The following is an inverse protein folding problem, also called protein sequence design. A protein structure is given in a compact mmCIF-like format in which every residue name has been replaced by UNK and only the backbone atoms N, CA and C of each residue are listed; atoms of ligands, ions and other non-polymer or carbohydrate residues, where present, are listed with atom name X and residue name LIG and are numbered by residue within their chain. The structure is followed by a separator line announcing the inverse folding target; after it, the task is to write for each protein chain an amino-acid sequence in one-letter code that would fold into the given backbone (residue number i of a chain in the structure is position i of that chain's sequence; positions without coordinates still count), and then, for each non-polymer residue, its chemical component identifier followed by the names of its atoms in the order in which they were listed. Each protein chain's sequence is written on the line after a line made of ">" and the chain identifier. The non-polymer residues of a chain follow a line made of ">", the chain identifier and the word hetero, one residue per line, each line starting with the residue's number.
data_IF_405853684274
#
_entry.id   IF_405853684274
#
_cell.length_a   1.000
_cell.length_b   1.000
_cell.length_c   1.000
_cell.angle_alpha   90.00
_cell.angle_beta   90.00
_cell.angle_gamma   90.00
#
_symmetry.space_group_name_H-M   'P 1'
#
loop_
_entity.id
_entity.type
_entity.pdbx_description
1 polymer ?
#
# COMPACT_ATOMS: atom_id res chain seq x y z
N UNK A 1 13.81 10.20 -25.27
CA UNK A 1 12.99 9.52 -26.03
C UNK A 1 11.65 9.46 -24.81
N UNK A 2 10.63 10.05 -24.94
CA UNK A 2 9.19 10.13 -23.84
C UNK A 2 8.42 8.35 -24.69
N UNK A 3 8.66 7.78 -23.39
CA UNK A 3 7.95 6.27 -23.86
C UNK A 3 6.04 6.67 -24.37
N UNK A 4 5.76 6.94 -25.35
CA UNK A 4 4.38 7.07 -25.87
C UNK A 4 3.44 6.08 -25.23
N UNK A 5 3.13 5.85 -23.83
CA UNK A 5 2.52 4.76 -23.41
C UNK A 5 1.33 4.36 -24.54
N UNK A 6 1.36 3.07 -25.27
CA UNK A 6 0.17 2.59 -26.16
C UNK A 6 -1.27 2.80 -25.38
N UNK A 7 -1.95 3.38 -25.85
CA UNK A 7 -3.78 3.29 -25.15
C UNK A 7 -4.01 1.93 -25.24
N UNK A 8 -3.84 0.60 -24.82
CA UNK A 8 -4.55 -0.35 -24.52
C UNK A 8 -6.00 -0.41 -23.70
N UNK A 9 -6.56 -1.52 -24.11
CA UNK A 9 -7.77 -1.78 -23.76
C UNK A 9 -8.13 -1.25 -22.08
N UNK A 10 -7.20 -2.35 -21.61
CA UNK A 10 -6.33 -2.65 -20.12
C UNK A 10 -6.14 -1.02 -19.56
N UNK A 11 -5.24 -0.31 -20.26
CA UNK A 11 -4.95 0.99 -20.05
C UNK A 11 -6.18 1.95 -19.85
N UNK A 12 -7.06 2.26 -20.83
CA UNK A 12 -8.52 2.80 -20.65
C UNK A 12 -8.95 2.37 -20.01
N UNK A 13 -9.37 0.82 -19.16
CA UNK A 13 -10.03 0.38 -18.48
C UNK A 13 -9.70 0.65 -16.77
N UNK A 14 -8.67 0.47 -16.82
CA UNK A 14 -8.09 0.85 -15.49
C UNK A 14 -7.93 2.28 -15.22
N UNK A 15 -7.70 3.19 -16.13
CA UNK A 15 -7.89 4.62 -16.08
C UNK A 15 -9.54 5.26 -15.11
N UNK A 16 -10.65 4.60 -16.02
CA UNK A 16 -11.55 4.61 -15.78
C UNK A 16 -12.39 4.43 -14.68
N UNK A 17 -11.53 3.44 -14.32
CA UNK A 17 -11.57 2.98 -12.55
C UNK A 17 -11.66 3.56 -11.53
N UNK A 18 -10.21 3.94 -11.74
CA UNK A 18 -9.69 5.02 -10.86
C UNK A 18 -10.27 6.36 -11.03
N UNK A 19 -10.90 6.56 -11.41
CA UNK A 19 -11.72 7.79 -11.91
C UNK A 19 -13.16 7.62 -11.90
N UNK A 20 -13.48 6.74 -11.49
CA UNK A 20 -14.75 6.29 -10.84
C UNK A 20 -14.61 6.13 -9.48
N UNK A 21 -13.41 5.71 -8.91
CA UNK A 21 -13.32 5.00 -7.64
C UNK A 21 -12.77 6.72 -7.12
N UNK A 22 -11.74 7.37 -7.69
CA UNK A 22 -11.84 9.15 -7.06
C UNK A 22 -13.26 10.08 -7.29
N UNK A 23 -14.27 9.72 -8.21
CA UNK A 23 -15.67 10.51 -8.00
C UNK A 23 -16.77 9.75 -6.79
N UNK A 24 -16.53 8.34 -6.66
CA UNK A 24 -17.07 7.97 -5.61
C UNK A 24 -16.47 8.44 -4.14
N UNK A 25 -15.21 8.70 -3.94
CA UNK A 25 -14.65 8.86 -2.95
C UNK A 25 -14.81 10.28 -2.89
N UNK A 26 -15.23 11.00 -3.69
CA UNK A 26 -15.68 12.57 -3.32
C UNK A 26 -16.72 13.15 -2.44
N UNK A 27 -16.81 12.56 -1.79
CA UNK A 27 -17.95 12.34 -0.68
C UNK A 27 -16.96 11.61 0.76
N UNK A 28 -16.80 13.12 1.96
CA UNK A 28 -16.21 12.77 2.71
C UNK A 28 -16.36 11.81 3.58
N UNK A 29 -17.53 11.54 3.98
CA UNK A 29 -18.00 9.75 4.88
C UNK A 29 -16.87 8.68 3.85
N UNK A 30 -17.44 8.97 2.79
CA UNK A 30 -16.82 7.77 1.74
C UNK A 30 -15.64 7.42 2.06
N UNK A 31 -14.74 9.07 2.20
CA UNK A 31 -13.58 8.86 1.83
C UNK A 31 -12.68 8.37 3.31
N UNK A 32 -13.31 8.61 3.94
CA UNK A 32 -13.01 8.19 5.41
C UNK A 32 -13.32 6.60 5.55
N UNK A 33 -14.01 6.24 5.30
CA UNK A 33 -14.25 4.95 5.22
C UNK A 33 -13.44 4.31 4.34
N UNK A 34 -13.22 4.82 3.00
CA UNK A 34 -12.20 4.07 2.22
C UNK A 34 -10.49 3.77 2.86
N UNK A 35 -10.38 4.82 3.29
CA UNK A 35 -9.07 5.09 3.90
C UNK A 35 -9.09 4.02 5.05
N UNK A 36 -9.74 3.94 5.93
CA UNK A 36 -9.89 3.03 7.07
C UNK A 36 -9.98 1.59 6.97
N UNK A 37 -10.33 1.08 5.35
CA UNK A 37 -10.65 -0.23 4.98
C UNK A 37 -8.94 -0.63 4.45
N UNK A 38 -8.74 0.44 4.06
CA UNK A 38 -7.07 0.79 3.19
C UNK A 38 -5.68 0.23 4.52
N UNK A 39 -5.58 1.18 5.70
CA UNK A 39 -5.14 0.76 7.01
C UNK A 39 -5.70 0.07 7.50
N UNK A 40 -6.77 -0.88 7.30
CA UNK A 40 -7.36 -2.35 7.81
C UNK A 40 -6.31 -3.17 7.35
N UNK A 41 -6.27 -3.16 6.04
CA UNK A 41 -5.84 -4.36 5.09
C UNK A 41 -4.27 -4.26 4.95
N UNK A 42 -3.55 -3.27 5.43
CA UNK A 42 -2.28 -2.66 5.73
C UNK A 42 -1.63 -3.50 6.97
N UNK A 43 -2.72 -2.95 7.92
CA UNK A 43 -2.64 -3.66 9.27
C UNK A 43 -2.55 -5.32 9.47
N UNK A 44 -3.62 -5.54 8.67
CA UNK A 44 -3.88 -6.85 8.50
C UNK A 44 -2.27 -7.48 8.04
N UNK A 45 -2.29 -7.27 6.78
CA UNK A 45 -0.91 -7.74 6.07
C UNK A 45 0.15 -7.56 6.84
N UNK A 46 0.21 -6.42 7.77
CA UNK A 46 1.60 -6.62 8.42
C UNK A 46 1.63 -6.93 9.30
N UNK A 47 0.82 -7.72 10.24
CA UNK A 47 0.02 -8.41 11.15
C UNK A 47 0.64 -9.84 10.58
N UNK A 48 0.59 -10.25 9.39
CA UNK A 48 0.62 -11.77 8.38
C UNK A 48 1.84 -11.86 8.54
N UNK A 49 2.84 -11.51 8.36
CA UNK A 49 4.04 -10.68 8.02
C UNK A 49 4.83 -10.82 9.86
N UNK A 50 4.28 -10.31 10.53
CA UNK A 50 5.00 -10.91 11.51
C UNK A 50 4.80 -12.36 12.32
N UNK A 51 3.32 -12.53 12.37
CA UNK A 51 3.19 -13.83 12.37
C UNK A 51 4.19 -15.41 11.41
N UNK A 52 3.96 -14.43 10.40
CA UNK A 52 4.99 -15.58 9.42
C UNK A 52 6.42 -16.17 10.25
N UNK A 53 7.24 -14.64 10.45
CA UNK A 53 8.30 -14.29 11.26
C UNK A 53 8.50 -15.47 12.47
N UNK A 54 7.71 -14.98 13.37
CA UNK A 54 7.50 -15.39 14.74
C UNK A 54 7.07 -16.96 14.98
N UNK A 55 6.49 -17.97 13.37
CA UNK A 55 6.22 -18.98 13.35
C UNK A 55 7.21 -19.97 13.31
N UNK A 56 8.38 -19.54 12.38
CA UNK A 56 9.17 -19.79 11.68
C UNK A 56 10.48 -19.69 12.16
N UNK A 57 10.62 -19.02 13.18
CA UNK A 57 11.86 -18.94 13.83
C UNK A 57 13.40 -19.01 13.46
N UNK A 58 13.28 -18.64 11.95
CA UNK A 58 14.03 -18.49 10.40
C UNK A 58 14.62 -17.51 10.89
N UNK A 59 15.86 -16.87 11.68
CA UNK A 59 16.96 -16.18 11.42
C UNK A 59 16.34 -14.67 11.23
N UNK A 60 16.52 -14.17 12.04
CA UNK A 60 16.35 -12.51 11.98
C UNK A 60 16.50 -11.73 10.71
N UNK A 61 17.95 -12.19 10.29
CA UNK A 61 17.79 -11.78 8.97
C UNK A 61 17.40 -11.75 7.70
N UNK A 62 16.50 -12.78 7.71
CA UNK A 62 15.63 -13.23 6.55
C UNK A 62 14.24 -12.32 7.27
N UNK A 63 13.97 -12.64 7.73
CA UNK A 63 12.83 -11.79 8.35
C UNK A 63 12.90 -10.02 7.78
N UNK A 64 14.32 -9.55 8.58
CA UNK A 64 14.62 -8.35 8.25
C UNK A 64 14.57 -7.86 6.82
N UNK A 65 15.20 -8.99 5.79
CA UNK A 65 15.27 -8.75 4.34
C UNK A 65 13.72 -8.48 3.87
N UNK A 66 12.66 -9.23 4.54
CA UNK A 66 11.63 -9.36 3.57
C UNK A 66 11.08 -8.34 4.03
N UNK A 67 11.23 -7.92 5.42
CA UNK A 67 10.58 -6.38 5.53
C UNK A 67 10.85 -5.10 4.78
N UNK A 68 12.12 -5.50 4.25
CA UNK A 68 13.18 -4.43 3.68
C UNK A 68 12.53 -4.15 1.77
N UNK A 69 12.37 -5.78 1.53
CA UNK A 69 11.57 -5.66 0.28
C UNK A 69 10.62 -4.91 0.36
N UNK A 70 9.73 -5.19 1.08
CA UNK A 70 8.25 -4.89 1.17
C UNK A 70 8.18 -3.03 1.26
N UNK A 71 9.12 -2.77 2.52
CA UNK A 71 9.63 -1.08 2.38
C UNK A 71 10.16 -0.45 1.16
N UNK A 72 10.83 -0.83 0.43
CA UNK A 72 11.41 -0.03 -0.96
C UNK A 72 10.18 -0.57 -2.10
N UNK A 73 9.72 -1.31 -1.89
CA UNK A 73 8.38 -1.73 -3.00
C UNK A 73 7.39 -0.17 -2.85
N UNK A 74 7.30 -0.09 -1.12
CA UNK A 74 6.28 0.91 -1.15
C UNK A 74 6.98 2.29 -1.28
N UNK A 75 8.12 2.68 -0.80
CA UNK A 75 8.53 3.80 -1.40
C UNK A 75 8.72 4.18 -2.49
N UNK A 76 9.35 3.43 -3.53
CA UNK A 76 9.62 3.06 -4.97
C UNK A 76 8.32 3.80 -5.56
N UNK A 77 6.61 2.70 -5.07
CA UNK A 77 5.46 2.87 -5.75
C UNK A 77 5.05 4.47 -5.58
N UNK A 78 5.56 4.94 -4.34
CA UNK A 78 4.81 6.32 -3.85
C UNK A 78 5.88 7.44 -4.93
N UNK A 79 7.14 6.92 -5.46
CA UNK A 79 7.70 8.04 -5.73
C UNK A 79 7.70 7.76 -7.55
N UNK A 80 7.23 6.69 -7.95
CA UNK A 80 6.23 6.48 -9.48
C UNK A 80 4.95 7.36 -9.40
N UNK A 81 4.11 7.26 -8.02
CA UNK A 81 2.96 7.82 -7.55
C UNK A 81 2.72 9.29 -7.85
N UNK A 82 4.01 9.91 -7.35
CA UNK A 82 4.27 11.01 -7.58
C UNK A 82 4.56 11.77 -8.49
N UNK A 83 5.67 11.29 -9.60
CA UNK A 83 5.86 11.66 -10.80
C UNK A 83 4.73 12.01 -11.98
N UNK A 84 3.79 10.51 -11.37
CA UNK A 84 2.45 10.53 -12.64
C UNK A 84 1.54 11.43 -11.60
N UNK A 85 1.26 12.26 -13.17
CA UNK A 85 0.32 13.37 -12.43
C UNK A 85 -1.12 12.62 -11.90
N UNK A 86 -1.54 12.10 -11.21
CA UNK A 86 -2.34 11.14 -10.83
C UNK A 86 -3.27 11.03 -9.88
N UNK A 87 -4.57 11.16 -9.71
CA UNK A 87 -5.49 12.02 -8.71
C UNK A 87 -4.68 11.66 -6.95
N UNK A 88 -4.85 12.81 -6.21
CA UNK A 88 -4.30 13.41 -4.94
C UNK A 88 -5.02 12.10 -3.87
N UNK A 89 -6.14 11.00 -4.33
CA UNK A 89 -6.78 9.80 -3.91
C UNK A 89 -5.89 8.81 -3.67
N UNK A 90 -5.16 8.75 -4.83
CA UNK A 90 -4.44 7.25 -4.99
C UNK A 90 -3.42 7.26 -3.70
N UNK A 91 -2.77 8.34 -4.13
CA UNK A 91 -1.70 8.96 -2.68
C UNK A 91 -2.16 8.50 -1.58
N UNK A 92 -3.32 9.52 -1.07
CA UNK A 92 -3.96 9.12 0.33
C UNK A 92 -3.99 7.42 0.48
N UNK A 93 -4.43 6.58 -0.20
CA UNK A 93 -4.81 5.58 0.01
C UNK A 93 -3.06 4.62 -0.35
N UNK A 94 -2.57 4.90 -0.51
CA UNK A 94 -0.87 4.18 -0.43
C UNK A 94 -0.08 4.90 0.89
N UNK A 95 -0.39 6.08 1.15
CA UNK A 95 0.23 6.76 2.26
C UNK A 95 -0.72 5.54 3.68
N UNK A 96 -1.87 5.80 3.41
CA UNK A 96 -2.63 4.98 4.80
C UNK A 96 -2.45 3.19 4.87
N UNK A 97 -2.13 3.02 3.67
CA UNK A 97 -1.73 1.65 3.28
C UNK A 97 -0.51 1.27 4.20
N UNK A 98 0.34 2.00 3.82
CA UNK A 98 1.84 2.04 4.50
C UNK A 98 1.67 1.96 5.97
N UNK A 99 1.29 3.37 6.46
CA UNK A 99 0.76 3.46 8.18
C UNK A 99 0.51 2.69 8.35
N UNK A 100 -0.66 1.49 8.02
CA UNK A 100 -1.33 0.64 8.54
C UNK A 100 -0.52 -1.03 8.54
N UNK A 101 0.03 -1.12 7.33
CA UNK A 101 1.21 -1.93 7.69
C UNK A 101 2.80 -1.87 9.04
N UNK A 102 2.67 -0.71 8.62
CA UNK A 102 3.92 -0.30 9.88
C UNK A 102 3.89 -0.79 10.97
N UNK A 103 2.29 -0.10 11.17
CA UNK A 103 1.87 -0.30 12.59
C UNK A 103 1.08 -2.25 13.05
N UNK A 104 0.92 -2.68 12.08
CA UNK A 104 0.84 -4.30 12.05
C UNK A 104 2.15 -4.68 12.59
N UNK A 105 2.96 -4.53 11.24
CA UNK A 105 4.58 -4.80 11.90
C UNK A 105 5.17 -4.94 13.35
N UNK A 106 5.18 -3.18 13.66
CA UNK A 106 5.13 -2.58 15.06
C UNK A 106 4.62 -3.78 16.24
N UNK A 107 2.95 -3.89 16.26
CA UNK A 107 2.43 -4.40 16.92
C UNK A 107 2.69 -5.93 17.27
N UNK A 108 3.07 -6.57 15.93
CA UNK A 108 3.43 -7.99 16.55
C UNK A 108 5.20 -7.79 17.03
N UNK A 109 6.32 -7.08 16.47
CA UNK A 109 7.61 -7.05 17.16
C UNK A 109 7.64 -6.50 18.21
N UNK A 110 6.34 -5.83 18.95
CA UNK A 110 6.22 -5.51 20.77
C UNK A 110 5.41 -6.87 21.27
N UNK A 111 4.84 -7.49 20.73
CA UNK A 111 4.56 -8.67 21.67
C UNK A 111 5.76 -9.95 21.97
N UNK A 112 7.06 -9.14 21.04
CA UNK A 112 7.98 -10.41 21.36
C UNK A 112 8.34 -10.18 22.49
N UNK A 113 8.79 -8.41 22.73
CA UNK A 113 9.55 -8.22 23.88
C UNK A 113 9.50 -8.25 24.92
#
# INVERSE_FOLDING_TARGET
>A
MTLRMQKTFLYKSSTKIVDRLANWAANPWRRYSLLAIIFLIGFLAGSSLGMINGVLALMDPVGAFIALIFLELLIQARFVFLKSNKPIILVRIFDMFRIGLAYGLFSEGLKLL
#
